data_IF_951942852102
#
_entry.id   IF_951942852102
#
_cell.length_a   1.000
_cell.length_b   1.000
_cell.length_c   1.000
_cell.angle_alpha   90.00
_cell.angle_beta   90.00
_cell.angle_gamma   90.00
#
_symmetry.space_group_name_H-M   'P 1'
#
loop_
_entity.id
_entity.type
_entity.pdbx_description
1 polymer ?
#
# COMPACT_ATOMS: atom_id res chain seq x y z
N UNK A 1 14.93 18.60 0.77
CA UNK A 1 15.21 17.43 1.57
C UNK A 1 13.43 16.61 0.65
N UNK A 2 13.74 15.44 0.36
CA UNK A 2 12.28 14.90 0.09
C UNK A 2 11.09 14.65 0.73
N UNK A 3 10.31 14.91 0.73
CA UNK A 3 8.82 15.08 2.17
C UNK A 3 7.89 13.78 2.05
N UNK A 4 8.47 12.96 0.79
CA UNK A 4 7.62 12.29 0.57
C UNK A 4 7.57 10.98 1.36
N UNK A 5 6.93 9.94 1.73
CA UNK A 5 6.47 8.94 2.96
C UNK A 5 5.50 7.76 1.89
N UNK A 6 6.26 6.57 1.99
CA UNK A 6 5.65 5.39 1.58
C UNK A 6 4.56 4.91 2.60
N UNK A 7 3.67 4.32 2.67
CA UNK A 7 2.68 3.39 3.49
C UNK A 7 2.86 2.17 2.69
N UNK A 8 3.36 1.50 3.30
CA UNK A 8 3.23 -0.20 2.77
C UNK A 8 2.59 -0.83 3.69
N UNK A 9 1.51 -1.73 3.21
CA UNK A 9 0.04 -2.80 3.61
C UNK A 9 0.55 -3.98 3.46
N UNK A 10 0.87 -4.99 4.17
CA UNK A 10 0.96 -6.18 3.87
C UNK A 10 -0.12 -6.80 4.90
N UNK A 11 -1.12 -7.74 4.11
CA UNK A 11 -1.95 -8.25 4.39
C UNK A 11 -1.82 -9.89 4.22
N UNK A 12 -2.83 -10.73 4.95
CA UNK A 12 -2.89 -12.35 4.86
C UNK A 12 -4.30 -12.29 5.44
N UNK A 13 -5.63 -12.61 4.53
CA UNK A 13 -6.77 -12.54 4.66
C UNK A 13 -7.18 -14.15 4.26
N UNK A 14 -8.25 -14.82 5.31
CA UNK A 14 -8.88 -16.38 5.21
C UNK A 14 -9.91 -15.41 3.85
N UNK A 15 -9.60 -16.97 3.02
CA UNK A 15 -10.38 -16.82 1.70
C UNK A 15 -11.16 -18.07 1.33
N UNK A 16 -11.49 -18.68 2.52
CA UNK A 16 -11.94 -20.08 1.96
C UNK A 16 -13.14 -20.02 2.13
N UNK A 17 -14.66 -19.15 2.91
CA UNK A 17 -15.78 -19.26 2.75
C UNK A 17 -15.94 -17.63 2.01
N UNK A 18 -17.11 -18.29 1.44
CA UNK A 18 -17.70 -17.02 0.57
C UNK A 18 -17.83 -14.83 1.22
N UNK A 19 -17.99 -15.53 2.75
CA UNK A 19 -17.88 -14.38 3.31
C UNK A 19 -17.03 -14.10 3.34
N UNK A 20 -15.62 -14.93 3.98
CA UNK A 20 -14.21 -14.20 3.88
C UNK A 20 -14.04 -13.67 2.51
N UNK A 21 -14.32 -14.43 1.01
CA UNK A 21 -13.66 -13.76 -0.03
C UNK A 21 -14.89 -12.47 -0.45
N UNK A 22 -15.77 -12.41 0.10
CA UNK A 22 -16.12 -10.92 -0.23
C UNK A 22 -15.36 -9.79 1.01
N UNK A 23 -15.13 -9.68 2.28
CA UNK A 23 -14.32 -9.13 2.98
C UNK A 23 -12.89 -8.79 2.39
N UNK A 24 -12.09 -9.99 1.40
CA UNK A 24 -10.85 -9.72 1.29
C UNK A 24 -11.00 -8.91 -0.29
N UNK A 25 -12.25 -9.60 -1.22
CA UNK A 25 -11.99 -7.90 -1.85
C UNK A 25 -12.96 -6.84 -1.63
N UNK A 26 -13.50 -6.79 -0.69
CA UNK A 26 -13.57 -5.30 -0.11
C UNK A 26 -12.58 -4.73 0.22
N UNK A 27 -11.44 -4.97 1.09
CA UNK A 27 -10.34 -4.29 1.31
C UNK A 27 -9.53 -3.95 0.56
N UNK A 28 -9.33 -4.64 -0.66
CA UNK A 28 -8.54 -4.72 -1.56
C UNK A 28 -9.08 -3.47 -2.47
N UNK A 29 -10.71 -3.37 -2.88
CA UNK A 29 -11.51 -2.55 -3.73
C UNK A 29 -10.78 -1.06 -2.92
N UNK A 30 -10.82 -0.79 -1.57
CA UNK A 30 -10.47 0.19 -0.22
C UNK A 30 -9.36 0.95 -0.57
N UNK A 31 -8.31 -0.22 -0.76
CA UNK A 31 -6.71 0.09 -1.04
C UNK A 31 -6.87 0.56 -2.80
N UNK A 32 -7.62 0.16 -3.32
CA UNK A 32 -7.30 0.59 -4.98
C UNK A 32 -7.88 1.73 -5.17
N UNK A 33 -8.95 2.48 -4.20
CA UNK A 33 -9.93 3.50 -4.47
C UNK A 33 -9.11 4.95 -3.09
N UNK A 34 -8.29 3.92 -2.31
CA UNK A 34 -8.02 5.18 -1.88
C UNK A 34 -6.33 5.21 -1.98
N UNK A 35 -6.18 4.64 -3.49
CA UNK A 35 -4.93 5.33 -3.86
C UNK A 35 -3.64 4.61 -4.12
N UNK A 36 -3.88 3.23 -3.28
CA UNK A 36 -2.65 2.25 -3.08
C UNK A 36 -2.82 1.26 -4.30
N UNK A 37 -1.26 1.07 -4.53
CA UNK A 37 -0.49 0.49 -5.86
C UNK A 37 -0.52 -1.24 -5.59
N UNK A 38 -0.53 -2.08 -6.22
CA UNK A 38 -0.14 -3.39 -5.97
C UNK A 38 1.24 -3.73 -6.07
N UNK A 39 2.34 -3.99 -5.01
CA UNK A 39 3.21 -3.86 -5.06
C UNK A 39 3.60 -5.57 -5.21
N UNK A 40 3.23 -6.27 -4.48
CA UNK A 40 3.48 -7.70 -4.99
C UNK A 40 2.15 -8.26 -4.65
N UNK A 41 1.36 -9.66 -4.53
CA UNK A 41 0.88 -10.25 -3.93
C UNK A 41 0.24 -9.89 -2.57
N UNK A 42 -0.39 -9.77 -1.89
CA UNK A 42 -0.67 -8.96 -0.13
C UNK A 42 0.33 -8.36 0.18
N UNK A 43 0.72 -7.33 -0.51
CA UNK A 43 1.49 -6.08 -0.50
C UNK A 43 1.34 -4.59 -1.54
N UNK A 44 0.33 -3.74 -0.49
CA UNK A 44 0.13 -2.39 -1.69
C UNK A 44 0.75 -1.23 -0.68
N UNK A 45 1.27 -0.38 -1.76
CA UNK A 45 1.89 0.87 -1.00
C UNK A 45 1.12 2.11 -1.72
N UNK A 46 1.29 2.84 -1.17
CA UNK A 46 0.92 4.14 -1.42
C UNK A 46 1.89 5.31 -0.74
N UNK A 47 1.97 6.41 -1.85
CA UNK A 47 2.80 8.09 -1.61
C UNK A 47 2.07 8.69 -0.74
N UNK A 48 2.70 9.46 0.17
CA UNK A 48 2.05 10.50 0.98
C UNK A 48 3.11 11.94 1.21
N UNK A 49 2.10 12.88 0.67
CA UNK A 49 3.16 13.76 0.36
C UNK A 49 3.34 14.90 2.28
N UNK A 50 4.11 14.00 3.02
CA UNK A 50 4.23 14.52 4.18
C UNK A 50 3.71 13.86 4.98
N UNK A 51 3.63 13.80 6.65
CA UNK A 51 2.91 13.16 8.09
C UNK A 51 1.87 13.52 7.97
N UNK A 52 1.32 14.41 7.51
CA UNK A 52 -0.15 14.69 7.77
C UNK A 52 -0.68 14.10 6.73
N UNK A 53 -0.76 13.46 5.58
CA UNK A 53 -0.78 12.55 4.12
C UNK A 53 -0.99 11.15 5.24
N UNK A 54 0.30 10.81 5.23
CA UNK A 54 0.23 9.88 6.13
C UNK A 54 -1.07 9.19 7.44
N UNK A 55 -0.79 10.45 8.20
CA UNK A 55 -2.45 10.08 9.44
C UNK A 55 -3.36 9.97 9.12
N UNK A 56 -3.97 10.86 7.98
CA UNK A 56 -5.23 10.97 7.35
C UNK A 56 -5.41 9.64 6.68
N UNK A 57 -4.26 9.22 5.95
CA UNK A 57 -4.61 7.80 5.34
C UNK A 57 -4.49 6.78 5.74
N UNK A 58 -3.48 6.48 7.36
CA UNK A 58 -4.23 5.89 8.16
C UNK A 58 -5.53 5.26 8.72
N UNK A 59 -5.92 7.07 9.08
CA UNK A 59 -7.05 6.58 9.66
C UNK A 59 -8.25 6.25 8.63
N UNK A 60 -7.98 6.46 7.90
CA UNK A 60 -9.41 5.57 6.50
C UNK A 60 -8.71 4.24 6.21
N UNK A 61 -7.72 3.61 6.67
CA UNK A 61 -7.10 2.59 6.48
C UNK A 61 -8.11 1.96 7.52
N UNK A 62 -7.25 2.27 9.12
CA UNK A 62 -8.18 1.63 10.17
C UNK A 62 -9.68 1.53 10.33
N UNK A 63 -10.20 2.33 9.09
CA UNK A 63 -11.97 2.46 9.33
C UNK A 63 -12.00 1.46 8.42
N UNK A 64 -11.36 0.51 7.69
CA UNK A 64 -11.86 -0.19 6.50
C UNK A 64 -10.87 -2.09 6.82
N UNK A 65 -10.30 -2.09 8.24
CA UNK A 65 -10.06 -3.33 8.24
C UNK A 65 -10.87 -4.28 8.29
N UNK A 66 -10.44 -5.43 8.04
CA UNK A 66 -11.08 -6.87 7.90
C UNK A 66 -11.37 -7.23 9.17
N UNK A 67 -12.67 -7.86 10.04
CA UNK A 67 -12.90 -8.55 11.03
C UNK A 67 -11.50 -9.51 11.22
N UNK A 68 -11.33 -10.03 10.04
CA UNK A 68 -10.34 -11.21 10.05
C UNK A 68 -8.86 -11.69 9.05
N UNK A 69 -8.05 -11.88 10.07
CA UNK A 69 -6.56 -11.99 9.21
C UNK A 69 -5.58 -11.27 9.71
N UNK A 70 -4.99 -10.51 9.19
CA UNK A 70 -3.42 -10.12 9.91
C UNK A 70 -3.62 -8.91 8.82
N UNK A 71 -2.99 -8.09 9.02
CA UNK A 71 -3.09 -6.49 8.44
C UNK A 71 -1.74 -5.91 9.22
N UNK A 72 -0.87 -5.60 8.90
CA UNK A 72 0.58 -4.84 9.35
C UNK A 72 0.43 -3.62 8.29
N UNK A 73 0.73 -2.48 8.74
CA UNK A 73 1.17 -1.02 7.92
C UNK A 73 2.61 -0.66 8.47
N UNK A 74 3.13 -0.15 7.42
CA UNK A 74 5.11 0.38 7.87
C UNK A 74 5.16 1.46 7.11
N UNK A 75 5.47 2.86 7.87
CA UNK A 75 5.39 3.87 7.06
C UNK A 75 7.33 3.92 6.97
N UNK A 76 7.49 4.53 5.78
CA UNK A 76 8.58 4.68 5.60
C UNK A 76 8.94 5.89 4.42
N UNK A 77 10.34 6.26 4.19
CA UNK A 77 10.82 7.72 3.97
C UNK A 77 10.71 7.30 2.01
N UNK A 78 10.61 7.57 1.19
CA UNK A 78 10.75 7.48 -0.04
C UNK A 78 12.14 7.18 -0.39
N UNK A 79 13.25 7.64 0.40
CA UNK A 79 14.43 7.59 -0.31
C UNK A 79 14.79 6.01 0.32
N UNK A 80 14.19 5.47 1.41
CA UNK A 80 14.24 4.26 1.82
C UNK A 80 13.47 3.17 0.65
N UNK A 81 12.51 3.56 0.15
CA UNK A 81 11.86 2.58 -0.61
C UNK A 81 12.61 2.80 -1.87
N UNK A 82 13.09 3.71 -2.39
CA UNK A 82 13.86 3.36 -3.58
C UNK A 82 14.84 2.97 -3.13
N UNK A 83 15.17 2.49 -1.96
CA UNK A 83 16.63 1.69 -1.67
C UNK A 83 16.31 -0.01 -1.65
N UNK A 84 15.16 -0.57 -1.78
CA UNK A 84 14.65 -2.18 -1.91
C UNK A 84 15.51 -2.52 -2.81
N UNK A 85 16.05 -3.44 -2.43
CA UNK A 85 16.58 -4.75 -3.72
C UNK A 85 15.81 -5.23 -4.24
N UNK A 86 15.31 -5.63 -5.44
CA UNK A 86 15.02 -6.98 -5.77
C UNK A 86 16.20 -7.59 -6.18
N UNK A 87 15.82 -9.15 -5.50
CA UNK A 87 16.39 -9.96 -5.45
C UNK A 87 16.16 -11.01 -6.31
N UNK A 88 14.87 -11.29 -6.86
CA UNK A 88 14.36 -12.11 -7.86
C UNK A 88 13.79 -11.25 -8.61
N UNK A 89 13.28 -12.01 -9.98
CA UNK A 89 12.25 -10.84 -10.49
C UNK A 89 13.03 -9.74 -11.16
N UNK A 90 12.07 -9.22 -12.55
CA UNK A 90 12.43 -8.01 -13.17
C UNK A 90 12.55 -6.62 -12.31
N UNK A 91 12.50 -5.69 -12.81
CA UNK A 91 11.96 -4.20 -12.63
C UNK A 91 10.61 -3.74 -12.94
N UNK A 92 9.76 -3.50 -12.10
CA UNK A 92 8.06 -2.86 -12.92
C UNK A 92 8.20 -1.67 -13.45
N UNK A 93 7.62 -0.77 -13.72
CA UNK A 93 7.47 0.88 -14.12
C UNK A 93 7.21 1.64 -12.78
N UNK A 94 6.52 0.36 -11.44
CA UNK A 94 6.14 0.81 -10.05
C UNK A 94 7.47 1.36 -9.38
N UNK A 95 8.33 0.21 -9.89
CA UNK A 95 10.29 0.40 -9.56
C UNK A 95 10.74 1.96 -10.15
N UNK A 96 10.42 1.96 -10.67
CA UNK A 96 10.61 3.62 -11.63
C UNK A 96 10.78 5.02 -10.34
N UNK A 97 11.55 6.17 -10.83
CA UNK A 97 11.34 7.41 -10.22
C UNK A 97 10.21 7.84 -10.73
N UNK A 98 10.01 7.46 -12.10
CA UNK A 98 8.94 8.43 -12.55
C UNK A 98 7.88 8.09 -12.17
N UNK A 99 7.21 6.94 -11.62
CA UNK A 99 5.95 6.23 -11.00
C UNK A 99 5.74 7.27 -10.00
N UNK A 100 6.77 7.84 -9.24
CA UNK A 100 6.67 8.64 -7.92
C UNK A 100 5.60 9.98 -8.14
N UNK A 101 6.15 10.64 -9.60
CA UNK A 101 5.22 12.04 -9.64
C UNK A 101 3.84 11.60 -10.57
N UNK A 102 3.60 10.73 -10.95
CA UNK A 102 2.24 10.19 -11.65
C UNK A 102 1.17 10.14 -10.19
N UNK A 103 1.62 8.98 -9.68
CA UNK A 103 1.39 8.53 -8.49
C UNK A 103 0.81 9.89 -7.52
N UNK A 104 1.38 10.81 -7.95
CA UNK A 104 1.46 11.64 -6.45
C UNK A 104 0.51 13.06 -7.13
N UNK A 105 -0.29 12.54 -8.52
CA UNK A 105 -1.18 13.63 -9.47
C UNK A 105 -2.29 13.16 -9.02
N UNK A 106 -2.53 11.63 -8.48
CA UNK A 106 -3.97 10.94 -7.96
C UNK A 106 -3.89 10.89 -6.36
#
# INVERSE_FOLDING_TARGET
MNKFMRMIVFFDLPVVTAKERKAAAKFRSFLLKDGYHMMQFSVYTRICNGTDAVEKHEARLNLNLPSKGSVRLLTITEKQYESIRILVGEKTFDDTGESVELLNIF
#
